data_IF_728533114454
#
_entry.id   IF_728533114454
#
_cell.length_a   1.000
_cell.length_b   1.000
_cell.length_c   1.000
_cell.angle_alpha   90.00
_cell.angle_beta   90.00
_cell.angle_gamma   90.00
#
_symmetry.space_group_name_H-M   'P 1'
#
loop_
_entity.id
_entity.type
_entity.pdbx_description
1 polymer ?
#
# COMPACT_ATOMS: atom_id res chain seq x y z
N UNK A 1 -6.59 -10.30 -4.64
CA UNK A 1 -7.13 -9.55 -3.96
C UNK A 1 -6.91 -8.38 -3.46
N UNK A 2 -7.02 -7.19 -3.56
CA UNK A 2 -6.92 -6.01 -2.60
C UNK A 2 -7.11 -6.14 -1.15
N UNK A 3 -6.22 -6.26 0.09
CA UNK A 3 -6.50 -6.15 1.32
C UNK A 3 -6.42 -4.59 2.07
N UNK A 4 -7.34 -3.49 2.34
CA UNK A 4 -6.61 -2.83 2.81
C UNK A 4 -6.52 -2.89 4.10
N UNK A 5 -4.93 -2.25 4.31
CA UNK A 5 -4.29 -2.35 5.73
C UNK A 5 -3.78 -3.35 6.25
N UNK A 6 -4.16 -4.58 5.55
CA UNK A 6 -3.60 -5.51 6.34
C UNK A 6 -2.55 -5.79 6.57
N UNK A 7 -2.04 -6.57 7.98
CA UNK A 7 -1.32 -6.68 8.61
C UNK A 7 -0.63 -8.21 8.50
N UNK A 8 0.46 -8.59 8.70
CA UNK A 8 0.99 -9.95 8.15
C UNK A 8 0.76 -10.87 8.63
N UNK A 9 0.06 -11.01 10.14
CA UNK A 9 -0.89 -11.97 10.30
C UNK A 9 -1.83 -12.38 9.46
N UNK A 10 -2.92 -11.13 9.35
CA UNK A 10 -4.23 -11.18 8.64
C UNK A 10 -3.88 -12.05 7.00
N UNK A 11 -2.68 -11.28 6.57
CA UNK A 11 -2.19 -12.04 5.22
C UNK A 11 -1.61 -13.16 5.35
N UNK A 12 -0.73 -13.63 6.38
CA UNK A 12 -0.75 -14.81 6.41
C UNK A 12 -2.32 -15.92 6.29
N UNK A 13 -2.88 -15.30 7.52
CA UNK A 13 -4.15 -15.96 7.12
C UNK A 13 -4.85 -16.26 6.27
N UNK A 14 -5.13 -15.03 5.44
CA UNK A 14 -5.68 -15.33 3.90
C UNK A 14 -4.65 -16.45 3.03
N UNK A 15 -3.00 -16.52 2.94
CA UNK A 15 -2.81 -17.66 2.13
C UNK A 15 -3.23 -18.95 2.48
N UNK A 16 -3.39 -19.60 4.39
CA UNK A 16 -4.01 -20.27 4.88
C UNK A 16 -5.30 -20.86 3.63
N UNK A 17 -5.76 -19.65 4.12
CA UNK A 17 -6.92 -19.97 3.23
C UNK A 17 -7.31 -20.08 1.89
N UNK A 18 -6.44 -19.88 1.48
CA UNK A 18 -6.47 -19.87 -0.13
C UNK A 18 -5.63 -20.98 -0.29
N UNK A 19 -4.51 -21.43 0.47
CA UNK A 19 -4.29 -23.03 0.02
C UNK A 19 -5.24 -24.30 0.68
N UNK A 20 -6.21 -23.87 1.58
CA UNK A 20 -6.79 -24.98 1.79
C UNK A 20 -7.94 -25.07 1.00
N UNK A 21 -8.52 -23.68 -0.01
CA UNK A 21 -9.52 -23.72 -0.95
C UNK A 21 -9.04 -23.98 -2.35
N UNK A 22 -7.53 -24.04 -2.43
CA UNK A 22 -6.99 -24.40 -3.56
C UNK A 22 -5.34 -24.97 -3.87
N UNK A 23 -5.88 -26.61 -3.75
CA UNK A 23 -4.71 -27.37 -3.55
C UNK A 23 -3.57 -27.01 -4.95
N UNK A 24 -4.18 -26.52 -6.05
CA UNK A 24 -3.26 -26.31 -7.22
C UNK A 24 -2.91 -24.64 -7.15
N UNK A 25 -2.44 -24.54 -6.13
CA UNK A 25 -2.17 -23.04 -5.74
C UNK A 25 -0.78 -22.68 -6.11
N UNK A 26 -0.22 -22.12 -7.38
CA UNK A 26 1.14 -22.49 -8.15
C UNK A 26 2.20 -20.87 -7.41
N UNK A 27 1.21 -19.82 -7.47
CA UNK A 27 2.20 -18.71 -7.44
C UNK A 27 0.89 -17.66 -6.18
N UNK A 28 1.89 -16.75 -5.69
CA UNK A 28 1.50 -15.93 -4.97
C UNK A 28 2.39 -14.90 -5.17
N UNK A 29 1.79 -13.78 -5.21
CA UNK A 29 2.28 -12.55 -5.86
C UNK A 29 1.68 -11.50 -4.73
N UNK A 30 2.64 -11.02 -3.61
CA UNK A 30 2.65 -10.00 -2.57
C UNK A 30 2.98 -8.47 -2.36
N UNK A 31 2.06 -8.03 -2.19
CA UNK A 31 2.78 -6.15 -1.95
C UNK A 31 2.94 -6.56 -0.66
N UNK A 32 4.33 -5.21 0.32
CA UNK A 32 4.29 -5.04 1.45
C UNK A 32 4.74 -3.87 1.82
N UNK A 33 4.36 -3.29 2.64
CA UNK A 33 4.41 -1.89 3.18
C UNK A 33 4.78 -1.73 4.35
N UNK A 34 5.77 -0.89 4.99
CA UNK A 34 6.65 -0.54 6.24
C UNK A 34 5.63 -0.10 7.15
N UNK A 35 4.25 0.46 6.96
CA UNK A 35 3.16 0.64 7.23
C UNK A 35 2.66 -0.94 8.12
N UNK A 36 2.76 -1.84 7.41
CA UNK A 36 1.87 -2.70 7.25
C UNK A 36 2.46 -3.50 9.12
N UNK A 37 3.87 -3.71 9.41
CA UNK A 37 5.30 -4.22 10.01
C UNK A 37 5.18 -3.00 11.52
N UNK A 38 4.11 -2.31 11.73
CA UNK A 38 3.76 -1.33 12.76
C UNK A 38 3.36 -2.22 14.26
N UNK A 39 3.88 -2.52 14.99
CA UNK A 39 3.89 -3.39 16.29
C UNK A 39 2.32 -2.20 16.53
N UNK A 40 1.82 -1.42 16.56
CA UNK A 40 0.80 -0.72 17.08
C UNK A 40 -0.12 -0.90 15.95
N UNK A 41 -0.56 -1.69 15.14
CA UNK A 41 -1.39 -1.86 14.02
C UNK A 41 -2.51 -2.94 15.11
N UNK A 42 -3.28 -3.17 14.81
CA UNK A 42 -4.39 -3.81 14.98
C UNK A 42 -5.15 -4.54 13.99
N UNK A 43 -5.70 -5.93 13.85
CA UNK A 43 -6.18 -6.01 12.55
C UNK A 43 -7.47 -5.04 12.31
N UNK A 44 -7.84 -5.30 11.02
CA UNK A 44 -8.56 -4.59 10.50
C UNK A 44 -10.03 -5.05 10.89
N UNK A 45 -11.12 -4.29 11.22
CA UNK A 45 -12.47 -4.27 11.43
C UNK A 45 -13.63 -5.38 10.68
N UNK A 46 -12.69 -5.64 9.45
CA UNK A 46 -13.36 -6.05 8.59
C UNK A 46 -12.74 -8.25 8.40
N UNK A 47 -11.76 -8.14 9.03
CA UNK A 47 -11.02 -9.35 9.21
C UNK A 47 -11.57 -10.04 10.52
N UNK A 48 -11.75 -11.52 10.18
CA UNK A 48 -11.94 -12.15 11.12
C UNK A 48 -11.71 -13.94 10.77
N UNK A 49 -10.73 -14.35 11.72
CA UNK A 49 -10.83 -15.69 11.65
C UNK A 49 -11.46 -16.69 11.48
N UNK A 50 -12.59 -16.69 11.70
CA UNK A 50 -14.02 -17.66 11.75
C UNK A 50 -14.48 -17.56 10.15
N UNK A 51 -14.40 -16.47 9.31
CA UNK A 51 -14.66 -16.58 7.92
C UNK A 51 -13.10 -17.31 7.14
N UNK A 52 -12.59 -16.99 7.61
CA UNK A 52 -11.21 -18.13 6.88
C UNK A 52 -11.04 -19.79 7.25
N UNK A 53 -11.45 -19.90 8.18
CA UNK A 53 -11.62 -20.97 8.54
C UNK A 53 -12.59 -22.34 8.12
N UNK A 54 -13.76 -21.21 7.58
CA UNK A 54 -14.50 -21.92 7.13
C UNK A 54 -14.54 -22.49 5.38
N UNK A 55 -14.80 -23.67 5.04
CA UNK A 55 -14.78 -24.40 3.66
C UNK A 55 -16.22 -23.86 3.03
N UNK A 56 -17.48 -23.30 3.19
CA UNK A 56 -18.19 -23.10 3.12
C UNK A 56 -19.04 -21.86 3.36
N UNK A 57 -19.37 -20.86 2.71
CA UNK A 57 -20.54 -19.81 3.29
C UNK A 57 -21.34 -20.21 3.75
N UNK A 58 -21.34 -19.47 5.09
CA UNK A 58 -22.69 -20.27 5.69
C UNK A 58 -23.95 -19.37 6.08
N UNK A 59 -24.98 -19.55 6.37
CA UNK A 59 -26.65 -19.07 5.87
C UNK A 59 -26.48 -17.80 6.24
N UNK A 60 -25.72 -17.65 7.74
CA UNK A 60 -25.38 -16.20 8.56
C UNK A 60 -24.25 -15.42 7.85
N UNK A 61 -23.78 -15.85 7.17
CA UNK A 61 -22.40 -14.72 6.06
C UNK A 61 -23.72 -14.46 4.91
N UNK A 62 -24.40 -15.51 4.30
CA UNK A 62 -25.16 -15.20 3.48
C UNK A 62 -26.34 -14.22 3.65
N UNK A 63 -26.85 -14.19 5.11
CA UNK A 63 -27.65 -13.33 5.70
C UNK A 63 -27.37 -12.04 6.04
N UNK A 64 -25.78 -11.99 6.39
CA UNK A 64 -25.16 -10.54 6.60
C UNK A 64 -24.98 -9.81 5.32
N UNK A 65 -24.50 -10.12 4.50
CA UNK A 65 -23.92 -10.30 2.99
C UNK A 65 -25.07 -9.56 2.42
N UNK A 66 -26.37 -10.13 2.20
CA UNK A 66 -27.67 -10.18 1.44
C UNK A 66 -28.28 -9.65 2.16
N UNK A 67 -28.48 -9.48 3.70
CA UNK A 67 -29.26 -8.55 4.26
C UNK A 67 -29.06 -7.55 5.47
N UNK A 68 -27.30 -7.35 4.88
CA UNK A 68 -27.23 -6.07 5.70
C UNK A 68 -27.71 -5.25 5.57
N UNK A 69 -28.49 -4.33 6.79
CA UNK A 69 -29.13 -3.44 7.07
C UNK A 69 -28.49 -2.17 6.37
N UNK A 70 -27.46 -2.78 7.16
CA UNK A 70 -26.30 -1.07 6.50
C UNK A 70 -26.36 -0.99 4.80
N UNK A 71 -26.02 -2.34 4.03
CA UNK A 71 -26.58 -2.60 2.38
C UNK A 71 -27.79 -2.13 2.10
N UNK A 72 -28.98 -2.24 2.76
CA UNK A 72 -30.29 -1.15 2.26
C UNK A 72 -30.34 0.12 2.67
N UNK A 73 -29.80 0.39 3.70
CA UNK A 73 -29.35 1.88 3.98
C UNK A 73 -28.79 2.45 2.77
N UNK A 74 -27.58 1.87 2.50
CA UNK A 74 -26.43 2.48 1.47
C UNK A 74 -27.04 2.63 0.68
N UNK A 75 -27.93 1.55 -0.10
CA UNK A 75 -28.79 1.27 -1.05
C UNK A 75 -30.02 2.72 -1.37
N UNK A 76 -30.64 2.49 -0.35
CA UNK A 76 -31.92 3.68 0.43
C UNK A 76 -30.36 5.51 -0.30
N UNK A 77 -29.74 5.38 0.77
CA UNK A 77 -28.69 6.55 0.57
C UNK A 77 -28.44 6.67 -0.95
N UNK A 78 -27.91 5.67 -2.02
CA UNK A 78 -27.41 5.71 -2.65
C UNK A 78 -28.65 6.13 -3.91
N UNK A 79 -29.58 5.75 -3.74
CA UNK A 79 -31.09 6.01 -4.35
C UNK A 79 -31.85 7.74 -4.29
N UNK A 80 -31.35 8.27 -3.03
CA UNK A 80 -31.71 9.61 -3.03
C UNK A 80 -30.47 10.53 -3.18
N UNK A 81 -29.31 9.86 -3.67
CA UNK A 81 -28.30 10.30 -3.66
C UNK A 81 -28.36 10.57 -5.59
N UNK A 82 -28.45 9.28 -6.22
CA UNK A 82 -28.92 8.96 -7.19
C UNK A 82 -29.95 9.97 -7.94
N UNK A 83 -31.05 9.94 -7.11
CA UNK A 83 -31.68 10.89 -7.75
C UNK A 83 -31.61 12.72 -7.74
N UNK A 84 -30.47 13.03 -7.05
CA UNK A 84 -29.91 14.42 -6.70
C UNK A 84 -29.11 15.01 -7.53
N UNK A 85 -28.19 13.94 -7.85
CA UNK A 85 -26.97 14.14 -8.62
C UNK A 85 -26.97 13.07 -9.76
N UNK A 86 -26.77 13.92 -10.77
CA UNK A 86 -26.52 12.84 -11.95
C UNK A 86 -24.99 12.11 -11.85
N UNK A 87 -25.10 11.36 -10.55
CA UNK A 87 -23.73 11.15 -10.80
C UNK A 87 -23.49 9.38 -11.65
N UNK A 88 -22.62 9.94 -12.82
CA UNK A 88 -22.66 8.73 -13.14
C UNK A 88 -21.20 7.82 -12.98
N UNK A 89 -21.34 7.28 -11.42
CA UNK A 89 -19.90 6.84 -11.15
C UNK A 89 -20.51 5.61 -10.13
N UNK A 90 -20.41 4.59 -10.88
CA UNK A 90 -20.32 3.48 -10.21
C UNK A 90 -18.74 2.53 -9.83
N UNK A 91 -19.08 1.66 -8.62
CA UNK A 91 -17.74 1.23 -7.92
C UNK A 91 -16.55 0.68 -9.34
N UNK A 92 -15.75 0.49 -8.98
CA UNK A 92 -14.99 -0.05 -9.61
C UNK A 92 -14.89 -1.42 -9.52
N UNK A 93 -15.02 -1.80 -10.48
CA UNK A 93 -15.21 -3.15 -10.18
C UNK A 93 -14.35 -4.42 -10.29
N UNK A 94 -12.99 -3.44 -10.48
CA UNK A 94 -11.23 -4.08 -10.68
C UNK A 94 -10.88 -4.23 -9.35
N UNK A 95 -10.93 -3.94 -8.01
CA UNK A 95 -10.36 -3.66 -6.67
C UNK A 95 -9.76 -2.90 -6.51
N UNK A 96 -10.05 -1.50 -7.07
CA UNK A 96 -8.98 -0.04 -6.92
C UNK A 96 -10.56 0.48 -6.19
N UNK A 97 -9.83 1.60 -5.63
CA UNK A 97 -10.83 2.85 -4.86
C UNK A 97 -11.15 3.20 -5.75
N UNK A 98 -12.66 3.80 -5.75
CA UNK A 98 -13.39 4.49 -7.12
C UNK A 98 -13.04 6.05 -6.47
N UNK A 99 -11.92 6.37 -7.55
CA UNK A 99 -11.31 7.62 -7.58
C UNK A 99 -11.40 7.72 -9.40
N UNK A 100 -12.40 7.88 -9.61
CA UNK A 100 -12.51 8.11 -10.66
C UNK A 100 -12.18 9.59 -10.93
N UNK A 101 -11.16 9.29 -12.44
CA UNK A 101 -10.54 10.34 -12.66
C UNK A 101 -11.52 11.55 -12.80
N UNK A 102 -11.90 12.18 -12.36
CA UNK A 102 -12.41 13.64 -11.68
C UNK A 102 -11.23 15.25 -11.40
N UNK A 103 -10.30 15.45 -12.66
CA UNK A 103 -9.72 16.36 -12.77
C UNK A 103 -10.60 17.54 -11.79
N UNK A 104 -10.29 17.32 -10.60
CA UNK A 104 -11.13 18.20 -9.71
C UNK A 104 -10.39 19.18 -9.24
N UNK A 105 -9.25 19.66 -10.39
CA UNK A 105 -8.64 20.38 -9.74
C UNK A 105 -7.46 20.60 -8.51
N UNK A 106 -6.61 21.84 -8.82
CA UNK A 106 -5.75 21.67 -7.71
C UNK A 106 -5.76 21.78 -6.47
N UNK A 107 -6.89 22.41 -5.59
CA UNK A 107 -7.38 22.16 -4.60
C UNK A 107 -7.71 20.58 -4.12
N UNK A 108 -8.36 19.82 -5.15
CA UNK A 108 -8.80 18.71 -4.31
C UNK A 108 -7.58 17.78 -4.22
N UNK A 109 -6.81 18.00 -5.38
CA UNK A 109 -5.51 16.89 -5.49
C UNK A 109 -4.49 17.15 -3.56
N UNK A 110 -4.53 18.81 -3.89
CA UNK A 110 -3.55 19.19 -2.94
C UNK A 110 -4.22 18.83 -1.30
N UNK A 111 -6.28 19.00 -0.95
CA UNK A 111 -6.33 18.17 0.27
C UNK A 111 -6.30 16.63 -0.21
N UNK A 112 -6.15 16.32 -0.82
CA UNK A 112 -6.09 14.19 -0.69
C UNK A 112 -4.80 14.05 -0.34
N UNK A 113 -3.65 14.92 -0.68
CA UNK A 113 -2.31 14.61 -0.44
C UNK A 113 -1.96 15.25 0.88
N UNK A 114 -2.64 16.34 1.80
CA UNK A 114 -2.95 17.06 2.91
C UNK A 114 -3.23 15.84 3.91
N UNK A 115 -4.47 15.75 3.26
CA UNK A 115 -5.29 14.41 4.10
C UNK A 115 -4.29 12.91 4.60
N UNK A 116 -3.95 12.02 3.18
CA UNK A 116 -2.80 11.38 3.34
C UNK A 116 -1.75 11.50 4.21
N UNK A 117 -1.23 12.94 4.52
CA UNK A 117 -0.03 12.82 4.82
C UNK A 117 -0.06 12.81 6.66
N UNK A 118 -1.35 13.51 7.17
CA UNK A 118 -2.13 13.72 8.18
C UNK A 118 -2.27 12.17 9.12
N UNK A 119 -2.85 11.15 7.97
CA UNK A 119 -3.33 9.84 8.00
C UNK A 119 -1.86 9.31 8.63
N UNK A 120 -1.11 9.52 7.44
CA UNK A 120 1.14 9.10 7.53
C UNK A 120 1.37 9.29 8.91
N UNK A 121 1.21 10.71 9.36
CA UNK A 121 1.81 11.26 10.78
C UNK A 121 1.51 10.56 11.92
N UNK A 122 0.18 10.33 11.57
CA UNK A 122 -0.89 9.71 13.25
C UNK A 122 -0.44 8.57 12.83
N UNK A 123 -0.28 7.25 11.55
CA UNK A 123 -0.21 6.11 11.74
C UNK A 123 1.54 5.79 12.30
N UNK A 124 2.52 6.43 11.62
CA UNK A 124 3.92 6.54 12.38
C UNK A 124 4.20 7.25 13.60
N UNK A 125 3.83 8.18 13.96
CA UNK A 125 3.86 8.98 15.52
C UNK A 125 4.73 8.04 16.48
N UNK A 126 3.99 6.92 16.86
CA UNK A 126 4.28 5.56 17.51
C UNK A 126 4.73 4.81 16.87
N UNK A 127 5.42 4.69 15.17
CA UNK A 127 5.70 3.54 14.78
C UNK A 127 6.75 2.71 15.75
N UNK A 128 6.91 0.66 15.79
CA UNK A 128 7.66 0.39 16.05
C UNK A 128 7.79 -0.73 15.48
N UNK A 129 8.52 -1.28 14.73
CA UNK A 129 9.22 -2.27 14.50
C UNK A 129 8.58 -3.61 14.81
N UNK A 130 7.74 -4.12 14.29
CA UNK A 130 6.92 -5.24 14.99
C UNK A 130 7.81 -6.88 15.18
N UNK A 131 8.90 -7.41 16.00
CA UNK A 131 9.12 -8.68 16.05
C UNK A 131 7.95 -9.77 15.67
N UNK A 132 7.12 -9.65 16.38
CA UNK A 132 6.01 -10.63 15.62
C UNK A 132 5.25 -10.31 14.09
N UNK A 133 5.68 -8.99 13.49
CA UNK A 133 5.04 -9.54 12.24
C UNK A 133 5.97 -9.68 11.45
N UNK A 134 7.16 -9.27 11.52
CA UNK A 134 8.25 -10.25 11.15
C UNK A 134 8.15 -11.69 11.36
N UNK A 135 7.94 -12.44 12.27
CA UNK A 135 8.06 -13.90 12.31
C UNK A 135 6.55 -14.01 11.38
N UNK A 136 5.70 -13.75 11.65
CA UNK A 136 4.32 -14.09 11.04
C UNK A 136 4.50 -13.87 9.68
N UNK A 137 5.51 -12.60 8.74
CA UNK A 137 6.05 -12.70 7.48
C UNK A 137 6.24 -13.83 7.08
N UNK A 138 7.83 -14.33 7.69
CA UNK A 138 8.60 -14.76 7.79
C UNK A 138 7.55 -16.67 7.45
N UNK A 139 6.90 -16.69 9.05
CA UNK A 139 6.17 -17.84 8.28
C UNK A 139 5.04 -18.32 6.71
N UNK A 140 4.63 -17.20 6.56
CA UNK A 140 4.41 -16.78 5.25
C UNK A 140 4.72 -17.39 3.95
N UNK A 141 6.34 -16.73 3.62
CA UNK A 141 7.20 -17.32 3.34
C UNK A 141 8.03 -18.20 3.29
N UNK A 142 8.09 -19.25 4.50
CA UNK A 142 8.28 -20.78 4.70
C UNK A 142 7.12 -21.50 4.28
N UNK A 143 5.89 -21.20 4.32
CA UNK A 143 4.76 -22.15 4.29
C UNK A 143 4.52 -22.00 2.50
N UNK A 144 4.62 -21.38 1.88
CA UNK A 144 5.02 -21.18 0.46
C UNK A 144 6.31 -21.91 -0.08
N UNK A 145 7.51 -21.94 0.21
CA UNK A 145 8.72 -22.71 0.00
C UNK A 145 8.28 -24.49 0.37
N UNK A 146 7.66 -24.45 1.46
CA UNK A 146 7.82 -25.93 1.98
C UNK A 146 6.16 -26.81 0.88
N UNK A 147 5.45 -25.79 0.58
CA UNK A 147 4.67 -26.43 -0.63
C UNK A 147 5.00 -25.96 -1.69
N UNK A 148 5.92 -25.95 -2.34
CA UNK A 148 6.71 -25.35 -3.58
C UNK A 148 5.68 -24.56 -4.22
N UNK A 149 5.40 -23.32 -3.44
CA UNK A 149 4.35 -22.29 -3.94
C UNK A 149 5.53 -20.68 -4.61
N UNK A 150 5.37 -20.85 -5.69
CA UNK A 150 6.08 -19.98 -6.14
C UNK A 150 5.71 -18.22 -5.73
N UNK A 151 6.79 -17.87 -4.69
CA UNK A 151 6.63 -16.72 -3.63
C UNK A 151 7.27 -15.69 -4.58
N UNK A 152 6.75 -14.03 -4.66
CA UNK A 152 7.25 -12.67 -5.53
C UNK A 152 6.79 -11.86 -4.62
N UNK A 153 7.51 -11.53 -3.98
CA UNK A 153 6.97 -9.99 -3.03
C UNK A 153 7.70 -8.97 -3.79
N UNK A 154 6.95 -7.76 -3.47
CA UNK A 154 7.81 -6.50 -3.90
C UNK A 154 7.41 -5.40 -2.86
N UNK A 155 8.08 -4.32 -2.62
CA UNK A 155 7.54 -3.02 -1.63
C UNK A 155 6.67 -2.35 -2.98
N UNK A 156 5.61 -1.95 -2.45
CA UNK A 156 4.59 -0.53 -3.08
C UNK A 156 5.36 0.38 -3.28
N UNK A 157 4.89 1.50 -4.39
CA UNK A 157 5.45 2.70 -4.72
C UNK A 157 4.77 3.44 -4.23
N UNK A 158 4.31 3.89 -3.07
CA UNK A 158 4.35 5.29 -2.49
C UNK A 158 4.59 6.51 -3.09
N UNK A 159 4.11 7.48 -3.43
CA UNK A 159 4.77 8.62 -4.11
C UNK A 159 6.22 8.85 -3.11
N UNK A 160 7.13 10.01 -3.77
CA UNK A 160 7.98 9.96 -3.45
C UNK A 160 7.93 11.28 -1.90
N UNK A 161 6.85 11.82 -1.87
CA UNK A 161 6.66 12.45 -0.31
C UNK A 161 6.10 11.48 0.75
N UNK A 162 5.72 10.15 0.40
CA UNK A 162 5.86 9.20 1.47
C UNK A 162 6.82 9.34 2.40
N UNK A 163 7.80 8.48 1.47
CA UNK A 163 9.37 8.54 2.33
C UNK A 163 9.78 10.14 3.15
N UNK A 164 9.63 10.64 2.63
CA UNK A 164 9.87 12.29 3.46
C UNK A 164 8.38 12.53 4.31
N UNK A 165 7.68 11.91 4.57
CA UNK A 165 6.96 12.11 5.72
C UNK A 165 7.15 10.90 6.85
N UNK A 166 7.82 9.96 6.60
CA UNK A 166 8.82 8.79 7.45
C UNK A 166 9.86 9.44 8.11
N UNK A 167 10.59 9.85 6.81
CA UNK A 167 11.42 11.13 7.47
C UNK A 167 11.10 11.94 8.58
N UNK A 168 10.10 12.88 8.20
CA UNK A 168 9.73 13.96 8.93
C UNK A 168 9.18 13.74 10.45
N UNK A 169 8.85 11.84 10.53
CA UNK A 169 8.24 11.30 11.84
C UNK A 169 9.15 11.04 12.63
N UNK A 170 10.71 10.67 11.95
CA UNK A 170 12.28 10.44 12.62
C UNK A 170 12.19 8.97 12.49
N UNK A 171 11.62 8.25 11.55
CA UNK A 171 11.30 6.76 11.38
C UNK A 171 12.22 6.49 10.24
N UNK A 172 12.75 7.01 9.37
CA UNK A 172 13.89 6.31 8.14
C UNK A 172 14.93 5.52 8.69
N UNK A 173 15.41 5.47 9.67
CA UNK A 173 16.42 4.65 10.05
C UNK A 173 15.60 3.42 10.39
N UNK A 174 14.63 3.64 10.95
CA UNK A 174 13.48 2.22 11.22
C UNK A 174 13.01 1.92 10.01
N UNK A 175 12.50 2.30 8.52
CA UNK A 175 12.31 1.54 7.57
C UNK A 175 13.61 1.39 7.00
N UNK A 176 14.99 1.87 6.76
CA UNK A 176 15.98 1.13 6.26
C UNK A 176 16.03 0.02 7.08
N UNK A 177 15.74 -0.15 8.54
CA UNK A 177 16.29 -1.49 9.45
C UNK A 177 15.26 -2.48 8.65
N UNK A 178 14.07 -1.94 8.42
CA UNK A 178 12.63 -2.87 7.97
C UNK A 178 13.52 -3.42 6.79
N UNK A 179 13.84 -2.66 5.89
CA UNK A 179 14.44 -3.26 4.52
C UNK A 179 15.19 -4.09 5.01
N UNK A 180 16.38 -4.02 5.59
CA UNK A 180 17.10 -4.89 5.94
C UNK A 180 16.95 -6.32 6.36
N UNK A 181 15.58 -6.37 7.28
CA UNK A 181 15.02 -7.51 8.21
C UNK A 181 14.11 -8.42 6.83
N UNK A 182 13.60 -7.94 6.05
CA UNK A 182 12.67 -8.24 4.91
C UNK A 182 13.80 -9.12 3.86
N UNK A 183 14.83 -7.97 3.66
CA UNK A 183 15.87 -8.99 2.57
C UNK A 183 16.38 -10.37 3.04
N UNK A 184 16.75 -10.02 4.57
CA UNK A 184 16.92 -11.41 5.41
C UNK A 184 15.84 -13.01 5.24
N UNK A 185 14.75 -12.50 4.86
CA UNK A 185 13.91 -13.73 5.06
C UNK A 185 13.50 -14.01 3.41
N UNK A 186 13.31 -13.31 2.56
CA UNK A 186 13.03 -13.14 1.15
C UNK A 186 13.88 -12.11 0.29
N UNK A 187 14.19 -11.98 -1.05
CA UNK A 187 14.48 -11.04 -1.77
C UNK A 187 13.17 -10.55 -2.43
N UNK A 188 13.05 -9.43 -2.39
CA UNK A 188 11.83 -8.29 -2.33
C UNK A 188 12.57 -7.63 -3.75
N UNK A 189 11.30 -7.11 -4.66
CA UNK A 189 11.28 -6.25 -5.41
C UNK A 189 10.73 -4.86 -5.03
N UNK A 190 11.93 -3.83 -4.76
CA UNK A 190 11.83 -2.25 -4.63
C UNK A 190 11.21 -1.29 -5.19
N UNK A 191 9.61 -1.11 -5.50
CA UNK A 191 9.00 -0.30 -6.30
C UNK A 191 9.12 1.53 -5.63
N UNK A 192 9.45 1.44 -4.36
CA UNK A 192 9.54 2.46 -3.41
C UNK A 192 10.69 2.90 -3.87
N UNK A 193 10.97 4.69 -3.19
CA UNK A 193 12.17 5.41 -3.09
C UNK A 193 11.67 6.77 -4.30
N UNK A 194 12.75 7.41 -4.78
CA UNK A 194 13.20 8.37 -5.98
C UNK A 194 13.25 7.99 -7.25
N UNK A 195 12.39 7.91 -7.80
CA UNK A 195 12.51 7.26 -9.47
C UNK A 195 11.41 7.75 -10.20
N UNK A 196 11.85 8.02 -11.38
CA UNK A 196 10.49 8.43 -12.31
C UNK A 196 9.16 8.14 -12.49
N UNK A 197 8.63 6.90 -11.61
CA UNK A 197 7.45 7.05 -11.33
C UNK A 197 7.02 7.56 -10.27
N UNK A 198 7.79 7.78 -8.52
CA UNK A 198 7.22 8.04 -7.64
C UNK A 198 7.45 9.40 -7.51
N UNK A 199 8.08 10.05 -8.59
CA UNK A 199 8.22 11.48 -8.50
C UNK A 199 7.67 12.29 -9.48
N UNK A 200 6.10 12.17 -9.26
CA UNK A 200 5.34 12.78 -10.35
C UNK A 200 5.25 14.04 -9.70
N UNK A 201 4.63 14.79 -10.47
CA UNK A 201 4.94 16.42 -9.82
C UNK A 201 3.28 16.53 -9.28
N UNK A 202 3.47 17.05 -8.12
CA UNK A 202 1.55 17.11 -7.42
C UNK A 202 0.75 18.38 -7.90
N UNK A 203 -0.07 18.03 -8.95
CA UNK A 203 -1.11 18.86 -9.67
C UNK A 203 -1.97 18.03 -9.80
N UNK A 204 -3.15 18.46 -10.59
CA UNK A 204 -4.17 18.51 -11.17
C UNK A 204 -3.97 17.41 -12.43
N UNK A 205 -4.87 16.50 -12.35
CA UNK A 205 -4.31 15.33 -13.21
C UNK A 205 -3.31 14.44 -13.43
N UNK A 206 -2.87 14.15 -12.37
CA UNK A 206 -2.22 12.89 -11.88
C UNK A 206 -2.02 11.68 -12.50
N UNK A 207 -1.47 11.42 -13.28
CA UNK A 207 -1.00 10.01 -14.13
C UNK A 207 -0.89 9.16 -13.38
N UNK A 208 -0.05 8.92 -12.11
CA UNK A 208 0.88 7.61 -11.55
C UNK A 208 -0.26 7.47 -10.12
N UNK A 209 -0.45 8.64 -9.50
CA UNK A 209 -1.26 8.64 -8.16
C UNK A 209 -2.26 9.37 -7.98
N UNK A 210 -3.56 8.77 -7.43
CA UNK A 210 -4.78 9.17 -7.05
C UNK A 210 -4.74 10.28 -5.72
N UNK A 211 -3.51 9.72 -5.08
CA UNK A 211 -3.00 10.53 -3.77
C UNK A 211 -1.21 10.02 -3.36
N UNK A 212 -1.23 10.48 -2.34
CA UNK A 212 0.33 9.73 -2.40
C UNK A 212 0.65 8.62 -2.26
N UNK A 213 -0.49 7.27 -1.66
CA UNK A 213 -0.38 5.85 -1.22
C UNK A 213 -1.29 4.97 -2.21
N UNK A 214 -1.90 5.72 -3.05
CA UNK A 214 -2.61 4.97 -4.30
C UNK A 214 -1.93 5.26 -5.64
N UNK A 215 -1.36 4.70 -6.05
CA UNK A 215 -0.80 4.56 -7.21
C UNK A 215 -2.38 3.75 -8.45
N UNK A 216 -1.85 4.20 -9.59
CA UNK A 216 -2.94 4.05 -10.63
C UNK A 216 -2.79 2.52 -11.18
N UNK A 217 -3.92 1.94 -12.03
CA UNK A 217 -3.90 1.05 -12.65
C UNK A 217 -2.43 0.75 -13.69
N UNK A 218 -2.19 1.82 -14.34
CA UNK A 218 -1.24 1.35 -15.01
C UNK A 218 0.15 1.68 -14.44
N UNK A 219 0.24 1.62 -13.03
CA UNK A 219 1.46 1.63 -12.01
C UNK A 219 1.47 0.28 -11.68
N UNK A 220 0.22 -0.19 -11.77
CA UNK A 220 -0.14 -1.59 -10.80
C UNK A 220 0.60 -2.54 -12.46
N UNK A 221 0.42 -2.46 -13.37
CA UNK A 221 0.79 -2.87 -14.62
C UNK A 221 2.23 -2.76 -14.85
N UNK A 222 2.98 -1.93 -14.56
CA UNK A 222 4.46 -1.76 -14.44
C UNK A 222 5.53 -2.64 -14.15
N UNK A 223 4.20 -2.56 -12.42
CA UNK A 223 5.10 -3.50 -11.29
C UNK A 223 4.84 -5.43 -11.65
N UNK A 224 3.62 -5.67 -12.01
CA UNK A 224 3.80 -6.86 -12.49
C UNK A 224 4.64 -7.33 -13.48
N UNK A 225 4.27 -6.35 -14.96
CA UNK A 225 5.74 -6.46 -16.24
C UNK A 225 7.37 -6.77 -15.45
N UNK A 226 7.67 -6.07 -14.71
CA UNK A 226 8.76 -6.15 -13.75
C UNK A 226 8.96 -7.50 -13.18
N UNK A 227 7.86 -7.81 -12.23
CA UNK A 227 7.60 -9.04 -11.42
C UNK A 227 7.59 -10.12 -12.04
N UNK A 228 7.28 -10.01 -13.08
CA UNK A 228 6.86 -11.53 -13.99
C UNK A 228 7.62 -11.51 -15.08
N UNK A 229 8.54 -10.83 -15.36
CA UNK A 229 9.34 -10.07 -16.50
C UNK A 229 8.13 -10.46 -17.93
N UNK A 230 7.52 -9.94 -17.51
CA UNK A 230 6.47 -9.92 -18.80
C UNK A 230 6.89 -8.01 -19.52
N UNK A 231 7.01 -8.24 -20.53
CA UNK A 231 6.91 -6.61 -20.95
C UNK A 231 7.95 -5.92 -20.59
N UNK A 232 9.15 -6.59 -20.14
CA UNK A 232 9.96 -5.92 -18.83
C UNK A 232 11.00 -4.79 -19.66
N UNK A 233 10.64 -4.86 -20.91
CA UNK A 233 11.37 -3.28 -21.49
C UNK A 233 10.06 -2.03 -22.00
N UNK A 234 9.01 -2.56 -21.25
CA UNK A 234 8.16 -1.14 -21.09
C UNK A 234 8.56 -0.66 -19.57
N UNK A 235 8.90 -1.33 -18.96
CA UNK A 235 9.29 -0.69 -17.42
C UNK A 235 10.19 0.33 -17.22
N UNK A 236 10.18 1.40 -16.46
CA UNK A 236 11.57 2.53 -16.70
C UNK A 236 12.70 1.19 -15.83
N UNK A 237 13.96 1.52 -16.21
CA UNK A 237 15.15 1.11 -15.64
C UNK A 237 15.08 1.21 -14.24
N UNK A 238 14.95 2.50 -13.67
CA UNK A 238 15.08 3.04 -12.92
C UNK A 238 13.83 2.32 -12.00
N UNK A 239 12.75 1.83 -11.99
CA UNK A 239 11.10 1.59 -11.40
C UNK A 239 11.50 0.00 -11.28
N UNK A 240 11.61 -0.28 -9.97
CA UNK A 240 11.71 -1.68 -9.19
C UNK A 240 12.62 -2.27 -8.96
N UNK A 241 13.59 -2.63 -8.18
CA UNK A 241 14.92 -3.13 -8.24
C UNK A 241 14.97 -4.60 -7.16
N UNK A 242 15.40 -5.12 -7.49
CA UNK A 242 15.49 -6.03 -6.84
C UNK A 242 16.41 -6.32 -5.52
N UNK A 243 16.17 -6.26 -4.49
CA UNK A 243 16.73 -6.57 -3.41
C UNK A 243 17.20 -7.40 -2.49
N UNK A 244 18.16 -7.57 -2.38
CA UNK A 244 18.77 -9.26 -1.61
C UNK A 244 19.62 -8.47 -0.24
N UNK A 245 20.32 -9.46 0.53
CA UNK A 245 21.34 -9.08 1.40
C UNK A 245 22.47 -8.47 1.33
N UNK A 246 23.08 -9.13 -0.25
CA UNK A 246 24.02 -8.53 -0.98
C UNK A 246 24.17 -7.29 -1.35
N UNK A 247 23.17 -6.64 -1.87
CA UNK A 247 22.95 -5.13 -2.44
C UNK A 247 22.12 -4.19 -1.86
N UNK A 248 22.07 -4.35 -0.08
CA UNK A 248 20.51 -3.47 0.66
C UNK A 248 20.91 -2.68 0.81
N UNK A 249 22.91 -2.86 1.33
CA UNK A 249 23.21 -1.34 1.61
C UNK A 249 23.91 -0.63 0.29
N UNK A 250 23.83 -0.83 -0.71
CA UNK A 250 23.93 -0.11 -2.06
C UNK A 250 22.90 0.48 -2.57
N UNK A 251 21.76 0.05 -1.76
CA UNK A 251 20.10 0.51 -2.51
C UNK A 251 20.22 1.36 -1.64
N UNK A 252 20.42 1.32 -0.40
CA UNK A 252 19.80 2.15 0.52
C UNK A 252 20.42 3.72 -0.02
N UNK A 253 21.54 3.13 0.15
CA UNK A 253 22.43 4.79 0.12
C UNK A 253 22.38 5.19 -1.44
N UNK A 254 22.08 4.56 -2.24
CA UNK A 254 21.10 5.70 -3.84
C UNK A 254 20.08 5.80 -3.16
N UNK A 255 18.86 5.61 -2.72
CA UNK A 255 17.93 6.13 -1.92
C UNK A 255 18.30 7.44 -1.69
N UNK A 256 18.94 7.51 -0.64
CA UNK A 256 19.56 8.62 0.35
C UNK A 256 20.32 9.46 -0.49
N UNK A 257 21.06 9.01 -1.85
CA UNK A 257 21.84 10.05 -2.71
C UNK A 257 20.48 10.67 -3.86
N UNK A 258 19.49 9.84 -3.92
CA UNK A 258 18.87 10.40 -4.87
C UNK A 258 17.82 11.06 -4.24
N UNK A 259 17.50 11.16 -2.74
CA UNK A 259 16.54 11.67 -2.31
C UNK A 259 17.16 13.40 -2.04
N UNK A 260 18.81 13.65 -1.85
CA UNK A 260 19.00 14.89 -2.29
C UNK A 260 18.78 15.19 -3.57
N UNK A 261 19.04 15.11 -4.97
CA UNK A 261 18.34 15.44 -5.89
C UNK A 261 16.83 15.40 -6.22
N UNK A 262 15.80 14.88 -5.60
CA UNK A 262 14.92 15.01 -5.66
C UNK A 262 14.38 16.23 -4.44
N UNK A 263 14.87 16.08 -4.14
CA UNK A 263 14.69 17.46 -2.58
C UNK A 263 14.96 19.01 -3.20
N UNK A 264 16.31 18.72 -4.03
CA UNK A 264 16.69 20.05 -4.68
C UNK A 264 15.48 20.32 -5.78
N UNK A 265 15.46 19.46 -6.51
CA UNK A 265 14.47 20.16 -7.91
C UNK A 265 13.10 20.00 -7.72
N UNK A 266 12.17 19.38 -6.27
CA UNK A 266 10.56 18.90 -5.75
C UNK A 266 10.79 19.91 -5.05
N UNK A 267 11.57 21.31 -4.27
CA UNK A 267 11.88 22.18 -2.60
C UNK A 267 9.63 22.36 -2.83
N UNK A 268 9.13 22.61 -3.13
CA UNK A 268 7.34 22.96 -3.34
C UNK A 268 7.34 21.27 -2.24
N UNK A 269 7.29 20.28 -3.10
CA UNK A 269 6.84 18.92 -2.39
C UNK A 269 7.80 18.90 -1.09
N UNK A 270 8.51 18.60 -1.04
CA UNK A 270 9.70 18.64 -0.04
C UNK A 270 9.10 19.62 1.08
N UNK A 271 8.84 20.65 1.04
CA UNK A 271 8.11 21.79 1.84
C UNK A 271 6.78 21.49 1.94
N UNK A 272 5.71 21.00 1.20
CA UNK A 272 4.35 20.96 1.72
C UNK A 272 4.69 19.69 2.81
N UNK A 273 5.51 18.85 2.73
CA UNK A 273 5.08 17.69 3.77
C UNK A 273 5.62 18.41 5.17
N UNK A 274 6.83 18.93 5.03
CA UNK A 274 7.00 19.49 6.25
C UNK A 274 6.36 20.35 7.11
N UNK A 275 5.58 21.66 6.06
CA UNK A 275 4.83 22.14 6.58
C UNK A 275 3.50 21.47 7.01
N UNK A 276 3.29 20.75 6.59
CA UNK A 276 2.17 19.74 7.25
C UNK A 276 2.63 19.24 8.68
N UNK A 277 3.58 18.52 8.72
CA UNK A 277 4.42 17.91 9.89
C UNK A 277 4.26 19.10 10.49
N UNK A 278 4.96 20.46 10.91
CA UNK A 278 4.31 21.27 11.56
C UNK A 278 3.15 21.53 12.74
N UNK A 279 2.05 21.66 11.48
CA UNK A 279 0.81 21.94 11.91
C UNK A 279 0.46 20.59 12.67
N UNK A 280 0.36 19.50 12.32
CA UNK A 280 0.63 18.24 12.99
C UNK A 280 0.63 18.47 14.48
N UNK A 281 1.82 18.81 14.29
CA UNK A 281 2.67 19.30 15.64
C UNK A 281 1.84 19.73 17.20
N UNK A 282 1.43 21.13 16.39
CA UNK A 282 0.96 21.96 17.29
C UNK A 282 -0.61 21.79 17.24
N UNK A 283 -0.65 20.38 16.96
CA UNK A 283 -2.61 20.23 17.25
C UNK A 283 -3.35 20.78 16.07
N UNK A 284 -2.51 21.90 15.06
CA UNK A 284 -3.39 22.53 14.23
C UNK A 284 -4.87 22.07 13.09
N UNK A 285 -4.92 20.74 13.63
CA UNK A 285 -5.50 19.87 12.56
C UNK A 285 -6.34 19.18 12.96
N UNK A 286 -7.10 19.27 14.20
CA UNK A 286 -8.77 19.37 14.76
C UNK A 286 -9.59 19.83 14.37
#
# INVERSE_FOLDING_TARGET
MGLNGANPYEQLRYLEHAIANNKNLKTVIIGIDFFMFNANNTNQPGFTEERLEKQNISLQDTINVVFSIDALSSSLETLNSSRNTQNKEGDSLKGFMPYKNIDLGKKVTDWRFVNSYQVYFKNHAKYQLSEKYLADFKTFVETCKERGITLKVYISPGHATDNEAIRATGHWSTQEKWKREIVKIVPVWDFSGYNSITSEPIKAGMKNYADSSHYRENIGNLILNRVLNYQSNTVPKDFGVLITPENIESHLAKINANREVWAKNNHKEAKLVQDIKRKFDRGNYQ
#
